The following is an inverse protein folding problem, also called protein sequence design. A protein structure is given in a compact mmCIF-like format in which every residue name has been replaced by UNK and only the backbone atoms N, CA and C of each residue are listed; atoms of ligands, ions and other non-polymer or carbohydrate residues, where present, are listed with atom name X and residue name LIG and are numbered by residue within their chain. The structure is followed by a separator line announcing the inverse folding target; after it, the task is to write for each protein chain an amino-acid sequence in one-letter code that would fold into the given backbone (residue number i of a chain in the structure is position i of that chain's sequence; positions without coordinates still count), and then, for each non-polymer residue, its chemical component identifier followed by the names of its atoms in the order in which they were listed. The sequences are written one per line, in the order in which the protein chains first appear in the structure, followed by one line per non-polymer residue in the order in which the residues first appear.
data_IF_186125951275
#
_entry.id   IF_186125951275
#
_cell.length_a   1.000
_cell.length_b   1.000
_cell.length_c   1.000
_cell.angle_alpha   90.00
_cell.angle_beta   90.00
_cell.angle_gamma   90.00
#
_symmetry.space_group_name_H-M   'P 1'
#
loop_
_entity.id
_entity.type
_entity.pdbx_description
1 polymer ?
#
# COMPACT_ATOMS: atom_id res chain seq x y z
N UNK A 1 9.49 8.14 -14.47
CA UNK A 1 10.53 7.71 -13.94
C UNK A 1 10.30 6.59 -12.97
N UNK A 2 10.26 4.97 -13.25
CA UNK A 2 10.00 4.06 -12.28
C UNK A 2 10.78 4.29 -11.50
N UNK A 3 10.04 3.66 -10.30
CA UNK A 3 10.32 3.55 -8.75
C UNK A 3 11.18 2.38 -8.61
N UNK A 4 12.05 2.95 -8.01
CA UNK A 4 13.51 2.50 -7.20
C UNK A 4 13.95 2.41 -5.81
N UNK A 5 14.33 1.29 -5.14
CA UNK A 5 14.87 1.64 -3.90
C UNK A 5 16.16 2.70 -3.57
N UNK A 6 16.11 3.34 -2.64
CA UNK A 6 16.85 3.96 -2.85
C UNK A 6 16.48 5.56 -2.96
N UNK A 7 15.84 5.60 -4.07
CA UNK A 7 15.53 6.88 -4.94
C UNK A 7 14.01 8.05 -3.91
N UNK A 8 14.18 9.17 -4.02
CA UNK A 8 12.41 9.20 -3.89
C UNK A 8 11.78 8.99 -4.96
N UNK A 9 10.58 8.38 -4.35
CA UNK A 9 9.17 7.53 -4.39
C UNK A 9 9.12 8.71 -6.04
N UNK A 10 7.93 8.44 -6.88
CA UNK A 10 7.67 9.02 -7.96
C UNK A 10 6.48 9.53 -7.47
N UNK A 11 6.39 10.48 -6.94
CA UNK A 11 4.95 11.84 -6.58
C UNK A 11 3.79 11.45 -7.58
N UNK A 12 2.76 11.11 -6.84
CA UNK A 12 1.28 11.12 -6.76
C UNK A 12 0.34 12.38 -6.52
N UNK A 13 -0.54 12.68 -6.85
CA UNK A 13 -2.17 13.01 -6.24
C UNK A 13 -3.23 12.47 -6.39
N UNK A 14 -3.73 11.57 -6.33
CA UNK A 14 -4.83 10.89 -6.19
C UNK A 14 -6.13 10.73 -5.35
N UNK A 15 -7.49 11.36 -6.06
CA UNK A 15 -8.57 10.93 -5.31
C UNK A 15 -8.56 9.55 -4.35
N UNK A 16 -8.68 9.96 -3.30
CA UNK A 16 -9.37 9.05 -2.35
C UNK A 16 -10.66 8.82 -1.11
N UNK A 17 -10.85 7.97 -0.85
CA UNK A 17 -12.44 7.41 0.09
C UNK A 17 -12.08 6.78 1.10
N UNK A 18 -13.30 6.97 2.23
CA UNK A 18 -12.96 6.34 3.38
C UNK A 18 -14.51 5.75 3.45
N UNK A 19 -14.72 4.69 4.54
CA UNK A 19 -16.17 4.53 4.22
C UNK A 19 -16.92 5.79 4.96
N UNK A 20 -16.45 6.55 5.78
CA UNK A 20 -16.75 7.82 6.47
C UNK A 20 -17.83 8.92 5.48
N UNK A 21 -16.15 8.89 4.73
CA UNK A 21 -16.38 10.49 3.57
C UNK A 21 -17.07 10.18 2.25
N UNK A 22 -18.53 11.41 2.47
CA UNK A 22 -19.17 11.41 1.35
C UNK A 22 -18.72 11.33 -0.02
N UNK A 23 -17.19 12.51 0.24
CA UNK A 23 -16.74 12.82 -0.58
C UNK A 23 -15.62 12.31 -0.94
N UNK A 24 -14.82 12.05 -2.61
CA UNK A 24 -13.49 12.22 -2.70
C UNK A 24 -12.49 13.39 -1.57
N UNK A 25 -11.58 12.98 -1.28
CA UNK A 25 -10.81 14.10 -0.74
C UNK A 25 -9.19 13.05 -1.64
N UNK A 26 -8.72 14.48 -2.25
CA UNK A 26 -7.54 14.19 -2.65
C UNK A 26 -6.32 14.20 -1.73
N UNK A 27 -5.40 12.99 -2.14
CA UNK A 27 -3.99 12.89 -1.10
C UNK A 27 -2.98 12.71 -2.12
N UNK A 28 -1.87 13.53 -1.76
CA UNK A 28 -0.52 13.80 -2.81
C UNK A 28 0.34 13.28 -1.63
N UNK A 29 1.51 12.47 -2.45
CA UNK A 29 3.15 12.12 -1.70
C UNK A 29 3.43 12.81 -0.34
N UNK A 30 3.15 14.29 -0.86
CA UNK A 30 3.81 15.43 0.62
C UNK A 30 2.79 15.41 1.53
N UNK A 31 1.80 14.53 1.46
CA UNK A 31 0.65 14.31 2.78
C UNK A 31 1.29 13.53 3.92
N UNK A 32 2.05 12.52 3.12
CA UNK A 32 2.88 11.61 4.20
C UNK A 32 3.89 12.23 4.79
N UNK A 33 4.72 13.23 4.16
CA UNK A 33 6.51 13.71 5.20
C UNK A 33 5.63 12.99 6.77
N UNK A 34 7.06 12.92 6.88
CA UNK A 34 7.30 12.94 8.56
C UNK A 34 6.74 11.25 9.01
N UNK A 35 6.12 10.83 8.23
CA UNK A 35 5.29 9.39 8.58
C UNK A 35 6.03 8.55 7.30
N UNK A 36 6.54 6.72 7.48
CA UNK A 36 6.36 5.55 7.09
C UNK A 36 4.82 5.48 5.95
N UNK A 37 4.91 5.33 5.00
CA UNK A 37 3.81 5.10 4.39
C UNK A 37 4.09 3.29 3.34
N UNK A 38 2.80 3.00 3.38
CA UNK A 38 2.71 1.70 2.36
C UNK A 38 1.53 2.02 1.76
N UNK A 39 2.37 1.97 0.33
CA UNK A 39 1.58 2.12 -1.13
C UNK A 39 1.13 1.06 -1.08
N UNK A 40 -0.13 0.55 -1.17
CA UNK A 40 -0.69 -1.11 -1.36
C UNK A 40 -1.50 -1.30 -2.61
N UNK A 41 -0.83 -1.47 -4.11
CA UNK A 41 -1.06 -2.02 -4.71
C UNK A 41 -1.89 -2.95 -5.12
N UNK A 42 -3.31 -3.33 -5.74
CA UNK A 42 -3.90 -4.39 -5.65
C UNK A 42 -4.70 -4.25 -7.05
N UNK A 43 -4.70 -5.34 -7.96
CA UNK A 43 -5.91 -5.55 -9.15
C UNK A 43 -6.70 -4.85 -9.87
N UNK A 44 -7.66 -5.30 -8.73
CA UNK A 44 -9.56 -4.83 -9.10
C UNK A 44 -10.25 -5.12 -7.88
N UNK A 45 -11.26 -4.05 -7.46
CA UNK A 45 -12.32 -4.03 -6.98
C UNK A 45 -13.16 -5.35 -7.35
N UNK A 46 -14.25 -5.80 -6.63
CA UNK A 46 -14.92 -6.68 -6.75
C UNK A 46 -14.41 -8.44 -7.46
N UNK A 47 -13.59 -8.83 -6.87
CA UNK A 47 -12.56 -9.73 -7.17
C UNK A 47 -12.31 -10.31 -6.10
N UNK A 48 -11.50 -11.76 -5.84
CA UNK A 48 -11.79 -12.50 -5.22
C UNK A 48 -10.50 -12.81 -4.33
N UNK A 49 -9.20 -12.20 -4.43
CA UNK A 49 -8.31 -12.58 -3.96
C UNK A 49 -7.86 -10.79 -2.90
N UNK A 50 -8.16 -9.92 -3.94
CA UNK A 50 -8.28 -8.41 -3.49
C UNK A 50 -8.40 -8.42 -1.72
N UNK A 51 -9.70 -8.60 -1.76
CA UNK A 51 -10.63 -8.66 -0.49
C UNK A 51 -10.04 -9.46 0.75
N UNK A 52 -9.26 -10.39 0.41
CA UNK A 52 -8.74 -10.93 1.74
C UNK A 52 -7.10 -10.47 2.21
N UNK A 53 -6.80 -9.79 1.13
CA UNK A 53 -5.47 -9.04 1.29
C UNK A 53 -5.96 -7.60 2.21
N UNK A 54 -6.71 -6.75 1.72
CA UNK A 54 -6.98 -5.85 2.48
C UNK A 54 -8.40 -5.91 3.55
N UNK A 55 -8.89 -6.95 3.45
CA UNK A 55 -9.25 -7.12 5.37
C UNK A 55 -8.52 -7.68 6.30
N UNK A 56 -7.13 -8.47 5.43
CA UNK A 56 -5.97 -9.09 6.21
C UNK A 56 -5.58 -7.77 6.59
N UNK A 57 -5.05 -6.93 6.08
CA UNK A 57 -4.30 -5.05 6.24
C UNK A 57 -5.17 -4.84 7.77
N UNK A 58 -6.43 -4.41 7.54
CA UNK A 58 -7.43 -4.01 8.40
C UNK A 58 -7.30 -4.55 9.63
N UNK A 59 -7.77 -5.80 9.88
CA UNK A 59 -7.72 -6.18 10.98
C UNK A 59 -6.27 -5.82 11.52
N UNK A 60 -5.17 -5.75 11.16
CA UNK A 60 -3.81 -5.48 11.50
C UNK A 60 -3.64 -3.91 11.71
N UNK A 61 -4.55 -3.18 11.22
CA UNK A 61 -3.74 -1.64 10.84
C UNK A 61 -3.75 -0.65 12.50
N UNK A 62 -3.50 -1.62 13.55
CA UNK A 62 -3.12 -0.46 14.54
C UNK A 62 -1.90 -0.92 14.53
N UNK A 63 -1.17 -2.53 14.28
CA UNK A 63 0.10 -2.56 14.10
C UNK A 63 0.99 -1.86 13.23
N UNK A 64 0.34 -1.55 12.21
CA UNK A 64 1.23 -0.18 11.35
C UNK A 64 0.89 1.15 12.09
N UNK A 65 -0.04 1.37 12.43
CA UNK A 65 0.04 2.95 13.20
C UNK A 65 0.66 2.75 14.44
N UNK A 66 1.25 1.92 14.88
CA UNK A 66 1.97 1.59 16.43
C UNK A 66 3.66 2.40 15.74
N UNK A 67 3.77 1.68 14.67
CA UNK A 67 5.05 1.98 13.83
C UNK A 67 5.10 3.29 12.83
N UNK A 68 4.17 4.26 13.38
CA UNK A 68 3.76 5.49 12.52
C UNK A 68 4.02 5.02 11.19
N UNK A 69 3.48 4.11 10.64
CA UNK A 69 2.88 4.22 9.08
C UNK A 69 1.83 4.06 8.83
N UNK A 70 1.57 4.78 7.74
CA UNK A 70 0.07 5.07 6.75
C UNK A 70 0.02 3.80 6.08
N UNK A 71 -1.33 4.02 5.68
CA UNK A 71 -1.57 2.93 4.68
C UNK A 71 -2.30 3.25 3.79
N UNK A 72 -2.06 3.39 2.23
CA UNK A 72 -2.51 3.62 0.80
C UNK A 72 -2.88 2.86 0.39
N UNK A 73 -3.94 2.05 0.03
CA UNK A 73 -4.79 0.77 -1.23
C UNK A 73 -4.66 1.78 -2.30
N UNK A 74 -4.53 0.96 -3.27
CA UNK A 74 -4.22 1.46 -4.33
C UNK A 74 -5.04 0.90 -5.63
N UNK A 75 -6.17 0.76 -6.81
CA UNK A 75 -6.29 0.19 -8.01
C UNK A 75 -6.28 1.02 -9.05
N UNK A 76 -6.63 0.92 -10.25
CA UNK A 76 -7.12 1.14 -11.44
C UNK A 76 -8.77 1.86 -10.97
N UNK A 77 -9.41 1.60 -10.35
CA UNK A 77 -10.93 1.21 -9.99
C UNK A 77 -11.21 2.90 -9.65
N UNK A 78 -12.51 3.03 -9.94
CA UNK A 78 -12.92 4.64 -9.92
C UNK A 78 -13.31 5.02 -8.57
N UNK A 79 -13.35 6.15 -8.16
CA UNK A 79 -13.45 6.51 -6.92
C UNK A 79 -14.93 5.79 -6.57
N UNK A 80 -16.07 6.04 -7.33
CA UNK A 80 -17.35 5.53 -7.02
C UNK A 80 -17.24 3.72 -7.36
N UNK A 81 -16.29 3.32 -7.95
CA UNK A 81 -16.04 1.54 -7.55
C UNK A 81 -15.98 1.25 -6.39
N UNK A 82 -15.08 2.44 -5.52
CA UNK A 82 -14.60 1.80 -4.10
C UNK A 82 -15.88 2.16 -3.00
N UNK A 83 -15.94 3.46 -3.30
CA UNK A 83 -17.42 3.50 -1.99
C UNK A 83 -18.55 2.11 -2.24
N UNK A 84 -18.97 1.88 -3.61
CA UNK A 84 -19.83 0.92 -3.94
C UNK A 84 -19.24 -0.82 -3.33
N UNK A 85 -17.93 -0.68 -3.69
CA UNK A 85 -17.60 -2.01 -2.80
C UNK A 85 -17.54 -1.77 -1.41
N UNK A 86 -17.20 -1.04 -0.65
CA UNK A 86 -17.22 -0.75 0.42
C UNK A 86 -18.76 -0.62 1.57
N UNK A 87 -19.78 -0.68 0.85
CA UNK A 87 -21.25 -0.43 0.62
C UNK A 87 -21.66 -1.81 0.55
N UNK A 88 -21.18 -2.50 -0.29
CA UNK A 88 -21.66 -3.87 -0.78
C UNK A 88 -21.81 -4.70 0.34
N UNK A 89 -23.47 -5.49 0.77
CA UNK A 89 -23.53 -6.33 1.93
C UNK A 89 -22.57 -7.92 1.32
N UNK A 90 -21.66 -7.52 0.17
CA UNK A 90 -20.91 -8.54 0.24
C UNK A 90 -18.99 -8.09 -0.10
N UNK A 91 -18.91 -7.29 0.35
CA UNK A 91 -17.91 -6.23 -0.05
C UNK A 91 -17.07 -6.26 1.00
N UNK A 92 -16.13 -5.53 0.92
CA UNK A 92 -14.93 -5.39 1.92
C UNK A 92 -15.13 -4.59 3.73
N UNK A 93 -16.61 -3.83 3.82
CA UNK A 93 -17.34 -3.48 4.46
C UNK A 93 -15.87 -1.75 4.56
N UNK A 94 -16.04 -1.33 5.94
CA UNK A 94 -15.24 -0.15 6.44
C UNK A 94 -14.00 -0.47 6.86
N UNK A 95 -13.16 -0.02 5.77
CA UNK A 95 -11.64 0.17 5.94
C UNK A 95 -11.12 1.25 6.81
N UNK A 96 -10.20 1.26 8.00
CA UNK A 96 -9.70 2.20 8.75
C UNK A 96 -8.37 2.71 7.97
N UNK A 97 -8.20 2.53 6.91
CA UNK A 97 -7.20 3.08 5.41
C UNK A 97 -8.19 3.52 4.79
N UNK A 98 -7.50 4.90 3.83
CA UNK A 98 -8.05 5.20 2.20
C UNK A 98 -8.18 4.44 1.72
N UNK A 99 -8.39 4.42 0.33
CA UNK A 99 -8.56 3.64 -0.85
C UNK A 99 -8.30 5.17 -1.81
N UNK A 100 -7.20 5.02 -2.87
CA UNK A 100 -6.77 5.55 -4.02
C UNK A 100 -7.40 5.44 -5.14
N UNK A 101 -8.09 5.78 -6.04
CA UNK A 101 -8.18 6.02 -7.64
C UNK A 101 -7.26 6.55 -8.63
N UNK A 102 -6.82 5.40 -9.22
CA UNK A 102 -5.48 5.81 -10.10
C UNK A 102 -5.82 5.13 -11.36
N UNK A 103 -7.44 5.87 -11.45
CA UNK A 103 -8.09 5.89 -12.87
C UNK A 103 -7.23 5.90 -13.92
N UNK A 104 -6.66 7.29 -14.05
CA UNK A 104 -5.16 7.69 -15.07
C UNK A 104 -4.37 6.85 -15.39
N UNK A 105 -3.75 5.76 -14.28
CA UNK A 105 -3.10 4.53 -14.17
C UNK A 105 -1.43 5.02 -14.19
N UNK A 106 -1.62 6.53 -13.92
CA UNK A 106 -0.47 7.32 -13.96
C UNK A 106 0.54 6.94 -12.56
N UNK A 107 -0.02 6.53 -11.72
CA UNK A 107 0.67 6.24 -10.72
C UNK A 107 1.42 4.66 -10.86
N UNK A 108 0.47 3.79 -11.57
CA UNK A 108 0.81 2.51 -11.73
C UNK A 108 2.00 2.45 -12.70
N UNK A 109 1.83 3.11 -13.14
CA UNK A 109 2.72 3.16 -14.61
C UNK A 109 4.09 3.72 -13.60
N UNK A 110 4.44 4.72 -13.19
CA UNK A 110 5.50 5.40 -12.41
C UNK A 110 6.37 4.81 -11.66
N UNK A 111 5.23 3.72 -10.69
CA UNK A 111 5.42 2.66 -9.91
C UNK A 111 6.11 1.26 -10.12
N UNK A 112 6.00 1.25 -11.60
CA UNK A 112 6.67 -0.11 -12.43
C UNK A 112 5.71 -1.01 -12.63
N UNK A 113 4.31 -1.42 -11.84
CA UNK A 113 3.35 -1.96 -11.61
C UNK A 113 2.31 -2.28 -12.69
N UNK A 114 2.17 -1.52 -13.69
CA UNK A 114 1.00 -1.88 -14.86
C UNK A 114 1.64 -3.21 -15.02
N UNK A 115 0.29 -3.97 -15.28
CA UNK A 115 0.54 -5.38 -16.40
C UNK A 115 -0.52 -4.96 -17.41
N UNK A 116 0.03 -5.25 -18.76
CA UNK A 116 0.07 -4.96 -19.70
C UNK A 116 -1.23 -5.52 -20.40
N UNK A 117 -1.41 -6.71 -20.01
CA UNK A 117 -2.69 -8.04 -19.99
C UNK A 117 -3.80 -6.89 -19.42
N UNK A 118 -3.84 -6.69 -18.68
CA UNK A 118 -5.04 -6.88 -17.91
C UNK A 118 -5.59 -5.40 -17.41
N UNK A 119 -4.34 -4.67 -18.10
CA UNK A 119 -3.94 -2.97 -17.24
C UNK A 119 -4.66 -2.89 -16.33
N UNK A 120 -4.31 -3.14 -15.51
CA UNK A 120 -4.57 -3.46 -13.80
C UNK A 120 -2.97 -3.33 -13.45
N UNK A 121 -3.02 -2.69 -11.89
CA UNK A 121 -1.79 -2.78 -11.24
C UNK A 121 -1.67 -4.33 -10.97
N UNK A 122 -0.12 -4.93 -11.01
CA UNK A 122 0.25 -6.03 -10.10
C UNK A 122 -0.12 -5.99 -8.70
N UNK A 123 0.16 -6.55 -7.99
CA UNK A 123 0.15 -6.96 -6.82
C UNK A 123 0.92 -6.71 -6.17
N UNK A 124 1.42 -5.54 -6.04
CA UNK A 124 3.23 -4.65 -5.25
C UNK A 124 2.60 -4.07 -4.04
N UNK A 125 3.81 -3.59 -2.99
CA UNK A 125 3.62 -2.96 -2.02
C UNK A 125 5.20 -2.57 -1.94
N UNK A 126 5.00 -1.24 -1.68
CA UNK A 126 6.17 -0.01 -1.79
C UNK A 126 5.91 0.73 -0.52
N UNK A 127 7.24 0.50 0.54
CA UNK A 127 7.14 1.20 1.70
C UNK A 127 8.44 2.29 1.82
N UNK A 128 7.93 3.08 1.83
CA UNK A 128 8.15 4.56 1.61
C UNK A 128 8.77 5.11 3.28
N UNK A 129 9.95 6.03 3.30
CA UNK A 129 10.15 6.50 4.37
C UNK A 129 9.70 7.81 4.56
N UNK A 130 9.90 8.72 6.29
CA UNK A 130 9.42 9.91 6.30
C UNK A 130 10.09 11.24 5.69
N UNK A 131 11.25 10.87 4.85
CA UNK A 131 11.85 11.40 3.71
C UNK A 131 11.37 11.30 2.41
N UNK A 132 10.18 10.14 1.94
CA UNK A 132 9.87 9.86 1.11
C UNK A 132 11.11 9.37 -0.04
N UNK A 133 11.68 9.03 0.62
CA UNK A 133 12.71 7.55 -0.50
C UNK A 133 12.03 6.05 0.10
N UNK A 134 12.11 4.95 -1.45
CA UNK A 134 11.65 3.78 -1.62
C UNK A 134 12.35 3.41 -0.62
N UNK A 135 12.22 2.88 0.25
CA UNK A 135 13.08 1.92 1.16
C UNK A 135 12.94 0.14 0.71
N UNK A 136 11.62 0.04 0.35
CA UNK A 136 11.49 -1.47 0.38
C UNK A 136 9.92 -1.59 -0.66
N UNK A 137 10.30 -2.77 -1.31
CA UNK A 137 8.72 -3.10 -2.78
C UNK A 137 8.69 -4.61 -2.70
N UNK A 138 7.70 -4.92 -3.32
CA UNK A 138 7.54 -6.66 -3.05
C UNK A 138 6.36 -6.40 -4.23
N UNK A 139 6.74 -7.44 -5.32
CA UNK A 139 5.71 -7.35 -6.89
C UNK A 139 5.60 -9.00 -6.51
N UNK A 140 4.06 -9.20 -6.64
CA UNK A 140 3.49 -10.41 -6.60
C UNK A 140 2.40 -11.18 -7.81
N UNK A 141 2.61 -12.66 -8.23
CA UNK A 141 2.09 -12.95 -8.97
C UNK A 141 0.23 -12.94 -9.04
N UNK A 142 -0.31 -12.18 -9.13
CA UNK A 142 -2.30 -12.11 -8.86
C UNK A 142 -2.43 -13.19 -8.49
N UNK A 143 -1.93 -13.86 -8.60
CA UNK A 143 -2.69 -15.66 -7.97
C UNK A 143 -1.91 -15.64 -6.72
N UNK A 144 -1.07 -14.55 -5.99
CA UNK A 144 -0.39 -15.13 -4.86
C UNK A 144 -0.75 -14.10 -3.76
N UNK A 145 -1.38 -13.99 -2.78
CA UNK A 145 -1.45 -13.00 -1.88
C UNK A 145 -0.57 -12.47 -0.82
N UNK A 146 -0.35 -11.08 -1.03
CA UNK A 146 0.63 -11.04 0.06
C UNK A 146 0.80 -11.42 1.57
N UNK A 147 1.85 -11.53 2.69
CA UNK A 147 2.02 -11.49 4.01
C UNK A 147 1.80 -10.16 4.70
N UNK A 148 1.15 -9.83 5.87
CA UNK A 148 1.24 -9.33 6.74
C UNK A 148 2.39 -8.88 7.40
N UNK A 149 2.53 -10.29 8.17
CA UNK A 149 3.58 -10.25 8.79
C UNK A 149 4.73 -10.01 8.58
N UNK A 150 5.51 -10.59 6.99
CA UNK A 150 6.21 -10.10 6.41
C UNK A 150 6.87 -8.80 6.29
N UNK A 151 5.54 -8.09 5.91
CA UNK A 151 5.41 -6.33 5.62
C UNK A 151 5.98 -5.70 7.00
N UNK A 152 5.27 -6.30 7.69
CA UNK A 152 5.29 -6.02 9.34
C UNK A 152 7.01 -5.81 9.80
N UNK A 153 7.77 -7.22 9.65
CA UNK A 153 8.79 -7.63 9.68
C UNK A 153 9.52 -6.55 9.00
N UNK A 154 9.15 -6.09 8.02
CA UNK A 154 10.12 -5.51 7.01
C UNK A 154 10.21 -4.02 7.62
N UNK A 155 8.87 -3.12 7.89
CA UNK A 155 8.80 -1.94 8.08
C UNK A 155 10.07 -2.17 9.39
N UNK A 156 9.82 -2.84 10.40
CA UNK A 156 10.48 -2.87 11.98
C UNK A 156 11.87 -3.03 11.82
N UNK A 157 12.41 -3.33 10.47
CA UNK A 157 13.81 -3.70 10.17
C UNK A 157 14.39 -2.60 9.66
N UNK A 158 13.83 -1.93 8.82
CA UNK A 158 14.10 -0.60 8.32
C UNK A 158 14.29 1.00 9.29
N UNK A 159 13.27 0.64 10.54
CA UNK A 159 13.64 1.30 11.41
C UNK A 159 14.11 0.70 12.28
N UNK A 160 14.75 -0.27 12.42
CA UNK A 160 15.89 -0.61 13.70
C UNK A 160 17.15 0.21 13.56
N UNK A 161 17.40 1.32 12.29
CA UNK A 161 18.53 1.80 12.45
C UNK A 161 19.79 1.01 12.01
N UNK A 162 19.66 -0.25 12.14
CA UNK A 162 21.29 -1.18 12.14
C UNK A 162 21.17 -2.05 11.03
N UNK A 163 22.14 -2.93 10.82
CA UNK A 163 21.84 -3.72 9.72
C UNK A 163 21.30 -5.33 10.04
N UNK A 164 19.97 -5.40 9.83
CA UNK A 164 19.53 -6.31 10.28
C UNK A 164 19.84 -7.82 9.13
N UNK A 165 20.59 -9.11 9.93
CA UNK A 165 21.03 -10.45 9.24
C UNK A 165 19.52 -10.86 8.80
N UNK A 166 20.05 -12.22 7.52
CA UNK A 166 18.88 -12.92 7.40
C UNK A 166 17.82 -13.20 8.45
N UNK A 167 15.89 -13.68 8.23
CA UNK A 167 15.35 -13.79 9.12
C UNK A 167 14.81 -12.68 10.21
N UNK A 168 15.87 -11.78 10.22
CA UNK A 168 15.67 -10.99 11.27
C UNK A 168 13.90 -10.72 11.62
N UNK A 169 14.07 -10.26 13.05
CA UNK A 169 12.94 -10.28 13.63
C UNK A 169 13.16 -9.36 14.46
N UNK A 170 11.75 -8.25 14.99
CA UNK A 170 11.70 -7.37 16.52
C UNK A 170 12.36 -8.01 17.56
N UNK A 171 13.50 -7.17 18.04
CA UNK A 171 13.97 -7.96 19.60
C UNK A 171 15.57 -8.92 19.07
N UNK A 172 15.67 -8.92 17.92
CA UNK A 172 16.98 -9.72 17.60
C UNK A 172 18.04 -9.14 17.47
N UNK A 173 19.49 -9.30 17.89
CA UNK A 173 20.37 -8.71 17.72
C UNK A 173 20.93 -8.01 16.17
N UNK A 174 21.06 -7.13 15.56
CA UNK A 174 21.85 -6.27 14.65
C UNK A 174 23.42 -6.61 14.93
N UNK A 175 23.81 -6.17 13.86
CA UNK A 175 25.17 -6.74 13.05
C UNK A 175 25.48 -5.16 13.56
N UNK A 176 26.85 -5.05 13.64
CA UNK A 176 27.88 -4.11 13.61
C UNK A 176 28.33 -3.54 12.50
#
# INVERSE_FOLDING_TARGET
MTARIGLPAPDFTMDTVTFENGFPIPKSLVDYRGKWLMLFFYPFDFSKVCPTELLSLNRRIQEFSDLNVEVLGISGDSIHTHKAWMRSGDGIGPLSFPLASDYSKEATMNYGVLDEATKAPLRATFIIDPEGIVQYSVISNSKVGRSVDETLRVISALQSGGLCPMDWNPGQKTIS
#
